data_IF_158863179926
#
_entry.id   IF_158863179926
#
_cell.length_a   1.000
_cell.length_b   1.000
_cell.length_c   1.000
_cell.angle_alpha   90.00
_cell.angle_beta   90.00
_cell.angle_gamma   90.00
#
_symmetry.space_group_name_H-M   'P 1'
#
loop_
_entity.id
_entity.type
_entity.pdbx_description
1 polymer ?
#
# COMPACT_ATOMS: atom_id res chain seq x y z
N UNK A 1 -30.47 -42.21 39.21
CA UNK A 1 -31.19 -41.11 38.62
C UNK A 1 -30.55 -40.00 37.97
N UNK A 2 -30.23 -39.50 37.22
CA UNK A 2 -29.67 -39.09 35.83
C UNK A 2 -29.32 -37.65 36.56
N UNK A 3 -28.12 -36.93 36.60
CA UNK A 3 -27.42 -35.26 36.39
C UNK A 3 -27.62 -35.02 35.19
N UNK A 4 -28.55 -33.85 35.13
CA UNK A 4 -28.25 -33.12 34.09
C UNK A 4 -28.27 -31.55 34.53
N UNK A 5 -27.12 -31.19 34.59
CA UNK A 5 -26.69 -29.57 34.60
C UNK A 5 -26.28 -29.52 33.19
N UNK A 6 -26.73 -28.54 32.51
CA UNK A 6 -26.22 -27.97 31.49
C UNK A 6 -26.95 -26.36 31.62
N UNK A 7 -26.85 -25.14 32.11
CA UNK A 7 -25.64 -24.14 31.01
C UNK A 7 -26.01 -23.68 30.17
N UNK A 8 -26.71 -22.17 30.11
CA UNK A 8 -27.28 -21.35 29.42
C UNK A 8 -26.47 -20.93 29.08
N UNK A 9 -25.26 -21.02 27.98
CA UNK A 9 -24.28 -20.29 27.27
C UNK A 9 -25.10 -19.13 26.63
N UNK A 10 -24.90 -17.94 26.74
CA UNK A 10 -25.24 -16.59 26.07
C UNK A 10 -24.37 -16.96 24.95
N UNK A 11 -25.01 -17.10 24.29
CA UNK A 11 -24.60 -17.22 22.35
C UNK A 11 -25.16 -15.75 21.75
N UNK A 12 -24.67 -14.77 22.19
CA UNK A 12 -24.71 -13.00 21.92
C UNK A 12 -23.51 -12.59 21.54
N UNK A 13 -22.27 -12.83 20.39
CA UNK A 13 -21.69 -12.19 19.91
C UNK A 13 -21.34 -12.88 18.20
N UNK A 14 -22.31 -12.07 16.90
CA UNK A 14 -22.01 -12.54 15.77
C UNK A 14 -22.72 -12.20 14.98
N UNK A 15 -23.97 -11.02 15.20
CA UNK A 15 -24.47 -10.20 14.23
C UNK A 15 -23.84 -8.72 14.20
N UNK A 16 -22.96 -8.89 12.77
CA UNK A 16 -22.51 -7.71 11.90
C UNK A 16 -23.56 -7.66 11.42
N UNK A 17 -24.92 -7.02 11.68
CA UNK A 17 -25.85 -6.42 10.92
C UNK A 17 -25.39 -4.86 10.39
N UNK A 18 -25.27 -5.39 8.70
CA UNK A 18 -25.08 -4.22 7.95
C UNK A 18 -24.45 -4.12 6.75
N UNK A 19 -24.42 -4.27 5.68
CA UNK A 19 -25.06 -3.90 4.83
C UNK A 19 -25.68 -5.16 3.69
N UNK A 20 -26.52 -4.48 3.06
CA UNK A 20 -27.34 -5.50 1.56
C UNK A 20 -26.23 -5.67 0.44
N UNK A 21 -26.28 -6.70 -0.07
CA UNK A 21 -26.13 -6.87 -1.66
C UNK A 21 -25.18 -7.02 -2.04
N UNK A 22 -24.07 -6.87 -1.66
CA UNK A 22 -22.48 -7.17 -2.45
C UNK A 22 -21.32 -7.96 -1.79
N UNK A 23 -21.14 -8.81 -2.35
CA UNK A 23 -19.92 -9.56 -2.11
C UNK A 23 -18.51 -9.00 -2.21
N UNK A 24 -17.87 -7.92 -1.35
CA UNK A 24 -16.51 -7.69 -1.28
C UNK A 24 -15.47 -8.52 -0.55
N UNK A 25 -14.45 -8.49 -1.77
CA UNK A 25 -13.23 -9.15 -1.17
C UNK A 25 -12.93 -8.38 -0.07
N UNK A 26 -11.82 -9.96 0.68
CA UNK A 26 -11.32 -8.88 1.95
C UNK A 26 -9.54 -8.87 1.72
N UNK A 27 -9.02 -8.10 0.66
CA UNK A 27 -8.11 -6.98 0.45
C UNK A 27 -7.60 -6.19 1.04
N UNK A 28 -7.02 -6.37 2.02
CA UNK A 28 -5.48 -5.30 2.23
C UNK A 28 -4.95 -4.63 1.76
N UNK A 29 -5.67 -2.67 2.40
CA UNK A 29 -5.07 -1.48 1.47
C UNK A 29 -4.17 -1.62 2.85
N UNK A 30 -2.68 -1.04 2.67
CA UNK A 30 -1.97 -0.70 3.47
C UNK A 30 -1.74 0.76 3.55
N UNK A 31 -1.62 1.49 5.29
CA UNK A 31 -1.41 2.77 5.71
C UNK A 31 -0.51 3.25 5.32
N UNK A 32 0.13 3.99 4.49
CA UNK A 32 1.44 4.48 4.14
C UNK A 32 1.87 5.63 3.11
N UNK A 33 3.11 5.38 2.83
CA UNK A 33 3.44 6.41 1.88
C UNK A 33 5.02 5.33 0.79
N UNK A 34 4.35 4.91 -0.54
CA UNK A 34 4.67 4.81 -1.62
C UNK A 34 6.13 5.60 -1.99
N UNK A 35 7.29 5.16 -2.27
CA UNK A 35 8.42 6.00 -2.77
C UNK A 35 8.71 5.43 -4.29
N UNK A 36 9.11 5.76 -5.31
CA UNK A 36 9.35 5.54 -6.63
C UNK A 36 10.59 6.40 -6.83
N UNK A 37 12.13 5.88 -7.30
CA UNK A 37 12.90 6.88 -7.01
C UNK A 37 13.58 6.56 -8.64
N UNK A 38 13.64 7.63 -9.20
CA UNK A 38 14.01 7.87 -11.40
C UNK A 38 15.52 6.57 -10.90
N UNK A 39 15.88 5.95 -12.21
CA UNK A 39 17.35 5.56 -12.44
C UNK A 39 18.03 6.59 -12.43
N UNK A 40 18.23 7.73 -12.67
CA UNK A 40 19.22 8.72 -12.89
C UNK A 40 19.68 8.91 -11.51
N UNK A 41 19.24 8.68 -10.39
CA UNK A 41 19.30 9.27 -9.31
C UNK A 41 19.51 8.11 -8.29
N UNK A 42 19.14 6.40 -8.61
CA UNK A 42 18.83 5.71 -8.03
C UNK A 42 19.79 5.04 -7.34
N UNK A 43 21.24 5.01 -8.02
CA UNK A 43 22.25 4.82 -7.45
C UNK A 43 22.74 5.52 -5.53
N UNK A 44 22.34 7.04 -5.44
CA UNK A 44 22.35 7.43 -4.04
C UNK A 44 21.87 6.83 -3.15
N UNK A 45 20.75 5.71 -3.38
CA UNK A 45 20.22 4.88 -2.64
C UNK A 45 20.58 3.74 -2.11
N UNK A 46 20.91 3.11 -0.83
CA UNK A 46 21.15 1.85 -1.16
C UNK A 46 20.76 0.88 0.32
N UNK A 47 19.89 -0.04 0.02
CA UNK A 47 19.38 -0.79 1.27
C UNK A 47 18.04 -0.05 2.04
N UNK A 48 18.15 0.82 3.11
CA UNK A 48 16.82 1.11 3.77
C UNK A 48 17.40 2.28 4.00
N UNK A 49 15.90 3.55 3.71
CA UNK A 49 16.32 5.00 3.69
C UNK A 49 15.24 5.25 4.44
N UNK A 50 15.24 6.92 4.94
CA UNK A 50 14.21 6.82 6.25
C UNK A 50 13.14 7.89 5.43
N UNK A 51 12.31 7.99 6.02
CA UNK A 51 11.06 9.29 5.57
C UNK A 51 10.38 9.72 6.67
N UNK A 52 10.32 10.75 6.93
CA UNK A 52 9.43 11.52 8.35
C UNK A 52 8.21 12.00 7.87
N UNK A 53 7.16 12.13 8.56
CA UNK A 53 6.04 12.43 8.22
C UNK A 53 5.51 12.94 9.19
N UNK A 54 5.20 14.38 9.05
CA UNK A 54 4.42 15.34 10.09
C UNK A 54 3.46 15.72 10.02
N UNK A 55 2.27 15.65 11.11
CA UNK A 55 0.56 15.89 10.67
C UNK A 55 0.34 16.17 12.52
N UNK A 56 -0.17 16.88 12.73
CA UNK A 56 -0.93 17.46 13.89
C UNK A 56 -0.12 17.94 15.22
N UNK A 57 1.39 18.44 14.65
CA UNK A 57 2.56 18.75 15.10
C UNK A 57 3.65 18.24 15.67
N UNK A 58 3.34 16.63 15.20
CA UNK A 58 4.25 15.44 15.68
C UNK A 58 4.65 14.96 14.38
N UNK A 59 6.31 14.82 14.33
CA UNK A 59 6.75 14.32 13.46
C UNK A 59 7.43 12.68 13.80
N UNK A 60 7.06 11.72 13.00
CA UNK A 60 7.58 10.36 13.04
C UNK A 60 8.34 9.71 11.91
N UNK A 61 9.36 9.18 12.16
CA UNK A 61 10.70 8.72 10.97
C UNK A 61 10.03 7.37 10.71
N UNK A 62 9.81 7.02 9.56
CA UNK A 62 9.70 5.59 8.71
C UNK A 62 10.68 4.80 8.36
N UNK A 63 10.82 3.99 8.28
CA UNK A 63 12.08 3.18 7.62
C UNK A 63 11.25 2.73 6.36
N UNK A 64 12.05 2.73 5.20
CA UNK A 64 11.72 2.77 3.77
C UNK A 64 12.54 1.77 3.19
N UNK A 65 12.27 0.04 3.44
CA UNK A 65 13.52 -0.98 2.30
C UNK A 65 12.98 -0.49 1.29
N UNK A 66 14.42 -0.34 0.51
CA UNK A 66 14.30 -0.28 -1.34
C UNK A 66 14.37 -1.47 -2.13
N UNK A 67 13.74 -1.82 -2.98
CA UNK A 67 13.59 -2.70 -4.05
C UNK A 67 13.66 -2.55 -5.25
N UNK A 68 14.47 -3.07 -6.22
CA UNK A 68 14.91 -2.68 -7.50
C UNK A 68 13.89 -2.28 -7.91
N UNK A 69 13.18 -1.54 -8.73
CA UNK A 69 11.86 -1.42 -9.81
C UNK A 69 11.90 -1.93 -10.67
N UNK A 70 11.04 -2.88 -11.35
CA UNK A 70 11.04 -3.93 -12.62
C UNK A 70 9.93 -3.30 -13.73
N UNK A 71 10.23 -3.66 -14.73
CA UNK A 71 8.94 -4.08 -15.43
C UNK A 71 8.48 -4.94 -16.35
N UNK A 72 7.24 -5.40 -16.49
CA UNK A 72 7.36 -6.69 -18.06
C UNK A 72 7.89 -6.09 -18.99
N UNK A 73 8.43 -7.17 -19.92
CA UNK A 73 8.85 -7.17 -21.07
C UNK A 73 7.75 -7.88 -21.92
N UNK A 74 7.67 -7.61 -23.07
CA UNK A 74 6.81 -7.94 -23.96
C UNK A 74 6.04 -9.43 -23.95
N UNK A 75 4.70 -9.81 -23.61
CA UNK A 75 4.57 -10.91 -23.54
C UNK A 75 4.47 -11.59 -24.77
N UNK A 76 5.24 -12.86 -24.42
CA UNK A 76 4.65 -14.02 -25.63
C UNK A 76 3.92 -15.36 -25.05
N UNK A 77 3.22 -15.77 -26.37
CA UNK A 77 2.01 -16.70 -26.12
C UNK A 77 2.31 -17.77 -27.27
N UNK A 78 1.85 -19.03 -26.48
CA UNK A 78 2.14 -20.35 -27.95
C UNK A 78 0.67 -20.34 -29.00
N UNK A 79 -0.07 -19.30 -28.99
CA UNK A 79 -0.89 -18.92 -29.93
C UNK A 79 -2.12 -17.65 -29.52
N UNK A 80 -3.22 -17.91 -30.44
CA UNK A 80 -3.98 -17.08 -29.71
C UNK A 80 -5.63 -17.24 -29.01
N UNK A 81 -5.44 -18.54 -28.69
CA UNK A 81 -6.99 -18.99 -28.24
C UNK A 81 -6.68 -18.94 -26.89
N UNK A 82 -7.74 -18.94 -26.06
CA UNK A 82 -7.96 -18.70 -24.80
C UNK A 82 -7.43 -19.48 -23.88
N UNK A 83 -6.84 -20.72 -24.17
CA UNK A 83 -6.33 -21.52 -23.50
C UNK A 83 -5.08 -21.69 -23.83
N UNK A 84 -4.23 -20.76 -24.63
CA UNK A 84 -2.84 -20.68 -25.03
C UNK A 84 -1.90 -20.13 -23.82
N UNK A 85 -0.84 -21.01 -23.94
CA UNK A 85 -0.12 -20.58 -22.26
C UNK A 85 0.98 -19.01 -22.63
N UNK A 86 0.72 -18.01 -22.27
CA UNK A 86 1.06 -16.61 -22.51
C UNK A 86 2.47 -16.56 -21.48
N UNK A 87 3.54 -16.21 -21.41
CA UNK A 87 4.67 -15.80 -20.54
C UNK A 87 5.29 -14.78 -20.47
N UNK A 88 5.59 -13.56 -19.81
CA UNK A 88 6.20 -12.24 -19.68
C UNK A 88 7.60 -12.47 -18.82
N UNK A 89 8.96 -11.60 -19.28
CA UNK A 89 9.39 -11.69 -18.21
C UNK A 89 9.93 -10.41 -17.49
N UNK A 90 10.22 -10.29 -15.79
CA UNK A 90 10.61 -8.84 -15.37
C UNK A 90 11.96 -8.45 -15.89
N UNK A 91 12.29 -7.23 -16.06
CA UNK A 91 13.50 -7.15 -16.03
C UNK A 91 13.33 -5.68 -14.95
N UNK A 92 14.59 -5.07 -14.43
CA UNK A 92 15.18 -4.26 -13.70
C UNK A 92 15.00 -3.18 -14.74
N UNK A 93 14.10 -1.84 -14.12
CA UNK A 93 14.39 -0.88 -15.26
C UNK A 93 15.63 -0.16 -14.72
N UNK A 94 16.43 0.14 -13.58
CA UNK A 94 17.47 0.62 -12.94
C UNK A 94 17.01 1.80 -11.93
N UNK A 95 15.60 1.87 -11.86
CA UNK A 95 14.89 2.46 -10.61
C UNK A 95 15.02 1.74 -9.30
N UNK A 96 14.54 1.94 -8.44
CA UNK A 96 14.13 1.67 -7.18
C UNK A 96 12.24 2.01 -6.38
N UNK A 97 11.98 1.28 -5.64
CA UNK A 97 10.46 1.54 -5.13
C UNK A 97 10.71 0.90 -4.02
N UNK A 98 9.82 1.54 -2.70
CA UNK A 98 9.63 1.08 -1.59
C UNK A 98 8.50 1.79 -0.95
N UNK A 99 8.01 1.41 0.78
CA UNK A 99 7.14 1.98 1.00
C UNK A 99 7.47 2.01 2.64
N UNK A 100 6.94 3.46 2.91
CA UNK A 100 7.15 3.51 4.44
C UNK A 100 5.73 3.11 5.30
N UNK A 101 5.39 2.26 5.97
CA UNK A 101 4.07 1.89 6.82
C UNK A 101 4.05 3.04 7.55
N UNK A 102 3.14 3.90 7.55
CA UNK A 102 2.70 4.50 8.67
C UNK A 102 1.47 5.20 9.05
N UNK A 103 1.77 3.86 10.49
CA UNK A 103 0.23 4.41 10.68
C UNK A 103 -0.26 5.29 11.52
N UNK A 104 -1.87 5.13 11.41
CA UNK A 104 -2.58 6.74 11.67
C UNK A 104 -2.06 7.84 10.94
N UNK A 105 -1.89 7.53 9.33
CA UNK A 105 -1.75 8.26 8.40
C UNK A 105 -2.78 9.04 7.78
N UNK A 106 -3.26 10.48 8.59
CA UNK A 106 -4.73 11.00 7.89
C UNK A 106 -4.95 11.41 6.12
N UNK A 107 -5.90 11.20 5.87
CA UNK A 107 -6.50 11.28 4.81
C UNK A 107 -6.21 13.27 4.22
N UNK A 108 -5.62 13.64 5.03
CA UNK A 108 -5.31 15.33 4.90
C UNK A 108 -4.37 15.65 4.97
N UNK A 109 -3.48 17.12 4.48
CA UNK A 109 -1.77 17.72 4.35
C UNK A 109 -1.34 16.93 5.31
N UNK A 110 0.14 16.27 4.94
CA UNK A 110 0.81 15.66 5.99
C UNK A 110 1.92 16.29 4.98
N UNK A 111 3.31 16.76 5.75
CA UNK A 111 4.27 17.57 5.55
C UNK A 111 5.17 15.82 5.29
N UNK A 112 6.15 15.84 4.22
CA UNK A 112 6.59 14.49 4.07
C UNK A 112 8.59 15.13 4.25
N UNK A 113 9.34 14.14 4.77
CA UNK A 113 11.00 14.82 4.56
C UNK A 113 11.39 13.65 3.62
N UNK A 114 11.65 13.36 2.91
CA UNK A 114 12.43 12.31 1.97
C UNK A 114 14.19 12.78 1.92
N UNK A 115 14.95 12.21 1.94
CA UNK A 115 16.15 12.59 1.39
C UNK A 115 16.67 13.73 1.73
N UNK A 116 16.10 14.19 3.07
CA UNK A 116 16.73 15.74 3.01
C UNK A 116 15.67 17.20 2.49
N UNK A 117 14.96 16.52 1.43
CA UNK A 117 13.81 17.45 0.85
C UNK A 117 12.43 17.25 1.75
N UNK A 118 12.02 18.49 1.37
CA UNK A 118 10.40 18.54 2.17
C UNK A 118 9.36 18.81 1.33
N UNK A 119 8.14 17.99 1.23
CA UNK A 119 7.04 18.34 0.48
C UNK A 119 5.65 18.11 1.35
N UNK A 120 4.86 18.92 0.73
CA UNK A 120 3.43 18.84 1.64
C UNK A 120 2.42 17.52 0.37
N UNK A 121 2.20 16.56 0.94
CA UNK A 121 1.62 15.87 0.63
C UNK A 121 0.39 15.57 1.15
N UNK A 122 -0.99 14.99 0.33
CA UNK A 122 -2.53 14.77 1.02
C UNK A 122 -2.78 13.56 0.47
N UNK A 123 -2.70 12.20 1.51
CA UNK A 123 -2.78 10.69 1.28
C UNK A 123 -4.33 10.81 1.21
N UNK A 124 -4.94 9.97 -0.11
CA UNK A 124 -5.93 9.54 -0.45
C UNK A 124 -6.61 8.07 0.30
N UNK A 125 -7.54 8.26 0.98
CA UNK A 125 -8.29 6.63 1.06
C UNK A 125 -8.50 6.39 -0.28
N UNK A 126 -7.89 4.93 -0.23
CA UNK A 126 -8.28 3.74 -1.85
C UNK A 126 -9.82 2.91 -1.69
N UNK A 127 -9.37 2.49 -2.57
CA UNK A 127 -11.18 1.61 -2.56
C UNK A 127 -10.77 0.45 -3.66
N UNK A 128 -10.08 -0.34 -2.82
CA UNK A 128 -9.37 -1.62 -3.78
C UNK A 128 -10.44 -2.53 -4.32
N UNK A 129 -11.68 -2.29 -3.89
CA UNK A 129 -12.94 -3.14 -3.85
C UNK A 129 -13.95 -2.38 -4.90
N UNK A 130 -13.25 -1.25 -4.98
CA UNK A 130 -14.11 0.02 -5.20
C UNK A 130 -14.99 0.80 -4.23
N UNK A 131 -15.94 1.63 -4.63
CA UNK A 131 -16.30 2.81 -3.45
C UNK A 131 -17.69 1.93 -2.78
N UNK A 132 -17.95 1.56 -3.25
CA UNK A 132 -18.95 0.65 -2.45
C UNK A 132 -18.82 -0.36 -1.26
N UNK A 133 -17.45 -1.05 -1.58
CA UNK A 133 -16.91 -1.81 -0.57
C UNK A 133 -16.46 -1.34 0.65
N UNK A 134 -16.66 -0.17 0.60
CA UNK A 134 -15.49 0.58 2.15
C UNK A 134 -14.45 0.94 1.99
N UNK A 135 -13.79 2.02 2.21
CA UNK A 135 -12.48 2.73 2.12
C UNK A 135 -10.92 1.98 2.59
N UNK A 136 -10.27 1.47 1.89
CA UNK A 136 -8.94 1.13 3.04
C UNK A 136 -7.98 2.25 3.52
N UNK A 137 -7.38 1.86 3.92
CA UNK A 137 -6.03 2.91 4.72
C UNK A 137 -5.80 4.41 3.52
N UNK A 138 -5.66 5.06 3.50
CA UNK A 138 -4.70 6.19 3.17
C UNK A 138 -3.42 6.16 2.98
N UNK A 139 -3.37 6.87 1.30
CA UNK A 139 -1.97 6.09 0.58
C UNK A 139 -1.52 7.59 0.17
N UNK A 140 -0.23 7.79 -0.08
CA UNK A 140 0.35 8.52 -1.20
C UNK A 140 1.27 8.09 -1.57
N UNK A 141 1.96 8.94 -2.93
CA UNK A 141 3.25 8.42 -3.68
C UNK A 141 3.92 9.55 -3.60
N UNK A 142 5.95 9.05 -3.59
CA UNK A 142 6.51 10.09 -3.61
C UNK A 142 7.29 9.81 -5.18
N UNK A 143 7.74 10.37 -5.80
CA UNK A 143 8.57 10.73 -7.05
C UNK A 143 9.78 11.22 -7.02
N UNK A 144 11.04 10.97 -6.96
CA UNK A 144 12.53 11.11 -6.60
C UNK A 144 12.98 11.21 -8.20
N UNK A 145 13.26 12.40 -8.38
CA UNK A 145 14.48 12.48 -9.60
C UNK A 145 15.29 13.12 -9.23
N UNK A 146 15.92 13.95 -10.44
CA UNK A 146 17.19 14.53 -10.54
C UNK A 146 16.49 16.16 -10.33
N UNK A 147 15.29 16.38 -9.80
CA UNK A 147 14.73 17.39 -9.74
C UNK A 147 13.99 17.48 -8.68
N UNK A 148 14.65 16.79 -7.97
CA UNK A 148 13.66 16.63 -6.67
C UNK A 148 12.62 15.34 -5.94
N UNK A 149 11.63 15.64 -5.23
CA UNK A 149 11.13 15.01 -4.42
C UNK A 149 9.63 16.18 -4.51
N UNK A 150 8.99 14.86 -5.17
CA UNK A 150 7.21 15.49 -5.61
C UNK A 150 6.33 14.58 -5.20
#
# INVERSE_FOLDING_TARGET
MRILVLLVVLTACGTQAGAPDRACTEIGTPVGIGVRIAPSVAARFTGTTSLEACWNGACHTYPVALSPETTATGSTCTGTAPDDTCTARMRETGGKTGFANVPGLPAAAVRVTFSGETVDVTPKLLYPNGPDCGAGGPQANLVVDAQGVR
#
